data_IF_279777573650
#
_entry.id   IF_279777573650
#
_cell.length_a   1.000
_cell.length_b   1.000
_cell.length_c   1.000
_cell.angle_alpha   90.00
_cell.angle_beta   90.00
_cell.angle_gamma   90.00
#
_symmetry.space_group_name_H-M   'P 1'
#
loop_
_entity.id
_entity.type
_entity.pdbx_description
1 polymer ?
#
# COMPACT_ATOMS: atom_id res chain seq x y z
N UNK A 1 7.62 21.86 1.41
CA UNK A 1 6.02 21.94 0.93
C UNK A 1 5.43 22.76 0.68
N UNK A 2 4.80 23.24 -0.26
CA UNK A 2 3.89 24.21 -1.25
C UNK A 2 2.71 24.48 -0.39
N UNK A 3 2.01 23.47 -0.15
CA UNK A 3 0.62 23.20 0.17
C UNK A 3 0.26 21.85 0.86
N UNK A 4 -0.72 21.42 2.16
CA UNK A 4 -0.88 20.52 2.47
C UNK A 4 -2.17 20.23 2.06
N UNK A 5 -3.16 19.45 1.54
CA UNK A 5 -4.60 19.29 1.71
C UNK A 5 -4.96 17.57 2.17
N UNK A 6 -5.80 17.74 3.51
CA UNK A 6 -6.27 16.92 3.90
C UNK A 6 -7.73 15.95 3.18
N UNK A 7 -7.70 14.90 2.88
CA UNK A 7 -8.83 14.13 2.66
C UNK A 7 -9.26 14.15 3.57
N UNK A 8 -10.82 13.74 2.93
CA UNK A 8 -11.77 13.59 4.32
C UNK A 8 -12.87 12.24 4.28
N UNK A 9 -12.54 11.62 2.82
CA UNK A 9 -13.19 10.56 2.34
C UNK A 9 -12.29 10.11 1.51
N UNK A 10 -12.43 8.73 0.97
CA UNK A 10 -11.99 7.88 -0.49
C UNK A 10 -12.16 9.17 -1.80
N UNK A 11 -13.60 9.52 -1.84
CA UNK A 11 -14.51 10.35 -2.89
C UNK A 11 -13.35 11.41 -2.84
N UNK A 12 -13.03 12.55 -1.62
CA UNK A 12 -12.52 13.24 -1.73
C UNK A 12 -11.46 13.77 -2.19
N UNK A 13 -10.67 12.72 -1.82
CA UNK A 13 -8.84 12.28 -2.48
C UNK A 13 -9.00 12.07 -3.94
N UNK A 14 -10.10 11.41 -4.36
CA UNK A 14 -10.12 11.61 -5.97
C UNK A 14 -10.15 12.59 -6.12
N UNK A 15 -11.06 13.59 -5.79
CA UNK A 15 -11.53 15.12 -6.18
C UNK A 15 -10.20 15.93 -5.95
N UNK A 16 -9.52 16.03 -5.00
CA UNK A 16 -8.17 16.50 -4.64
C UNK A 16 -7.00 16.41 -5.81
N UNK A 17 -7.09 14.81 -6.14
CA UNK A 17 -6.25 14.50 -6.91
C UNK A 17 -6.67 15.20 -8.33
N UNK A 18 -7.94 15.10 -8.59
CA UNK A 18 -8.33 15.67 -10.13
C UNK A 18 -7.60 16.51 -9.73
N UNK A 19 -8.14 18.15 -9.16
CA UNK A 19 -7.57 19.33 -8.83
C UNK A 19 -5.75 19.61 -8.70
N UNK A 20 -5.43 18.49 -7.84
CA UNK A 20 -4.14 19.30 -8.12
C UNK A 20 -3.26 17.71 -8.47
N UNK A 21 -2.63 17.36 -9.74
CA UNK A 21 -2.68 16.30 -10.04
C UNK A 21 -1.19 16.26 -10.19
N UNK A 22 -0.69 17.23 -10.02
CA UNK A 22 1.05 17.15 -9.63
C UNK A 22 1.12 17.21 -8.29
N UNK A 23 -0.03 17.00 -7.28
CA UNK A 23 0.20 17.03 -5.86
C UNK A 23 0.96 14.95 -5.60
N UNK A 24 1.71 15.46 -4.45
CA UNK A 24 1.83 13.79 -3.92
C UNK A 24 1.40 13.68 -2.71
N UNK A 25 0.31 12.10 -3.18
CA UNK A 25 -0.23 11.60 -1.95
C UNK A 25 0.54 11.25 -0.91
N UNK A 26 0.20 11.37 0.14
CA UNK A 26 1.33 10.83 1.25
C UNK A 26 -0.08 10.14 2.42
N UNK A 27 0.67 9.31 2.70
CA UNK A 27 0.37 8.12 3.77
C UNK A 27 0.97 8.11 5.14
N UNK A 28 1.66 7.39 5.39
CA UNK A 28 2.49 7.04 6.69
C UNK A 28 3.83 8.20 6.60
N UNK A 29 3.78 8.73 5.46
CA UNK A 29 5.32 9.54 4.83
C UNK A 29 6.40 8.80 5.01
N UNK A 30 6.68 7.47 5.56
CA UNK A 30 7.88 7.31 5.57
C UNK A 30 8.96 6.91 4.49
N UNK A 31 8.66 7.28 3.65
CA UNK A 31 9.34 7.17 2.68
C UNK A 31 9.15 9.07 1.76
N UNK A 32 7.87 9.46 1.29
CA UNK A 32 7.77 10.83 0.89
C UNK A 32 8.55 11.95 1.37
N UNK A 33 8.56 12.12 2.67
CA UNK A 33 9.12 12.79 3.73
C UNK A 33 10.57 13.08 3.84
N UNK A 34 11.19 11.63 3.38
CA UNK A 34 12.99 11.04 2.97
C UNK A 34 13.17 12.18 1.99
N UNK A 35 12.26 11.33 0.99
CA UNK A 35 12.52 12.19 -0.96
C UNK A 35 12.46 13.70 -0.39
N UNK A 36 11.25 14.31 0.30
CA UNK A 36 11.43 15.93 0.58
C UNK A 36 12.42 16.32 1.25
N UNK A 37 13.21 15.63 2.64
CA UNK A 37 14.15 16.54 2.67
C UNK A 37 15.42 16.37 1.71
N UNK A 38 15.64 15.01 1.01
CA UNK A 38 16.76 15.00 0.11
C UNK A 38 16.61 15.69 -1.07
N UNK A 39 15.61 16.91 -1.03
CA UNK A 39 15.14 17.72 -2.31
C UNK A 39 14.57 17.24 -3.46
N UNK A 40 14.46 15.78 -3.48
CA UNK A 40 13.95 14.76 -4.79
C UNK A 40 12.33 15.17 -4.90
N UNK A 41 11.68 15.90 -3.47
CA UNK A 41 10.04 16.19 -4.00
C UNK A 41 9.97 17.66 -3.30
N UNK A 42 11.09 18.48 -3.29
CA UNK A 42 11.13 19.37 -2.43
C UNK A 42 10.00 20.56 -3.47
N UNK A 43 9.07 21.16 -2.64
CA UNK A 43 8.40 22.42 -3.25
C UNK A 43 6.82 21.75 -3.86
N UNK A 44 6.76 20.47 -3.80
CA UNK A 44 5.70 19.49 -4.03
C UNK A 44 4.52 20.04 -2.82
N UNK A 45 3.50 20.16 -3.20
CA UNK A 45 1.83 19.91 -2.77
C UNK A 45 1.88 18.55 -2.47
N UNK A 46 1.08 18.17 -1.21
CA UNK A 46 0.70 17.25 -0.78
C UNK A 46 -0.73 17.01 -0.38
N UNK A 47 -1.00 15.58 -0.96
CA UNK A 47 -2.38 15.08 -0.18
C UNK A 47 -2.54 13.51 0.51
N UNK A 48 -2.88 14.45 1.82
CA UNK A 48 -2.62 13.78 2.95
C UNK A 48 -4.00 12.64 3.17
N UNK A 49 -3.69 11.45 2.93
CA UNK A 49 -4.81 10.15 2.76
C UNK A 49 -4.98 9.86 4.51
N UNK A 50 -3.93 10.29 5.38
CA UNK A 50 -3.33 9.60 6.57
C UNK A 50 -4.58 9.07 7.01
N UNK A 51 -5.79 10.24 7.33
CA UNK A 51 -6.89 10.55 8.06
C UNK A 51 -7.85 9.76 7.65
N UNK A 52 -7.78 8.64 6.67
CA UNK A 52 -9.26 8.00 5.94
C UNK A 52 -8.83 6.87 6.98
N UNK A 53 -9.74 5.98 7.99
CA UNK A 53 -9.87 5.36 8.49
C UNK A 53 -10.54 4.42 7.69
N UNK A 54 -11.18 4.29 6.64
CA UNK A 54 -11.69 3.28 6.29
C UNK A 54 -11.37 2.69 5.38
N UNK A 55 -9.97 3.09 5.23
CA UNK A 55 -9.09 2.67 4.31
C UNK A 55 -7.82 1.28 5.36
N UNK A 56 -7.79 1.41 6.29
CA UNK A 56 -7.36 0.66 7.27
C UNK A 56 -8.16 -0.54 7.82
N UNK A 57 -7.41 -1.39 8.45
CA UNK A 57 -7.27 -2.92 8.80
C UNK A 57 -7.99 -3.91 8.09
N UNK A 58 -7.99 -5.17 8.22
CA UNK A 58 -8.14 -6.62 7.67
C UNK A 58 -9.36 -7.15 7.62
N UNK A 59 -9.91 -7.74 7.06
CA UNK A 59 -11.28 -8.07 6.89
C UNK A 59 -11.23 -9.18 5.70
N UNK A 60 -12.35 -9.84 5.85
CA UNK A 60 -12.47 -10.98 4.97
C UNK A 60 -14.00 -10.41 4.16
N UNK A 61 -14.12 -10.28 2.92
CA UNK A 61 -15.11 -9.93 2.25
C UNK A 61 -16.12 -10.78 1.63
N UNK A 62 -17.31 -10.79 1.36
CA UNK A 62 -18.16 -11.12 0.28
C UNK A 62 -17.92 -12.41 -0.25
N UNK A 63 -16.84 -12.07 -0.70
CA UNK A 63 -16.02 -13.40 -1.90
C UNK A 63 -14.85 -14.13 -1.17
N UNK A 64 -15.05 -13.86 0.16
CA UNK A 64 -14.18 -14.70 0.77
C UNK A 64 -12.66 -14.42 0.68
N UNK A 65 -12.09 -13.18 0.63
CA UNK A 65 -10.86 -12.55 -0.12
C UNK A 65 -10.32 -11.97 1.44
N UNK A 66 -9.28 -12.19 1.59
CA UNK A 66 -8.56 -10.96 2.37
C UNK A 66 -8.39 -9.75 2.34
N UNK A 67 -9.14 -9.21 2.32
CA UNK A 67 -9.41 -7.39 2.10
C UNK A 67 -8.46 -6.69 3.18
N UNK A 68 -7.26 -6.27 2.77
CA UNK A 68 -6.27 -5.19 3.78
C UNK A 68 -6.15 -4.16 2.81
N UNK A 69 -6.52 -2.96 3.78
CA UNK A 69 -7.17 -1.54 3.54
C UNK A 69 -5.58 -1.25 3.18
N UNK A 70 -5.64 -0.12 2.32
CA UNK A 70 -4.13 0.74 1.64
C UNK A 70 -3.31 1.03 3.20
N UNK A 71 -3.79 2.14 4.10
CA UNK A 71 -3.45 2.66 5.21
C UNK A 71 -2.85 1.77 6.27
N UNK A 72 -3.04 0.31 6.25
CA UNK A 72 -2.80 -0.94 7.38
C UNK A 72 -1.25 -0.62 7.22
N UNK A 73 -1.02 -0.37 8.54
CA UNK A 73 0.08 -0.31 8.83
C UNK A 73 0.86 -1.69 9.04
N UNK A 74 2.24 -1.75 9.01
CA UNK A 74 2.52 -2.81 8.90
C UNK A 74 2.74 -3.86 9.99
N UNK A 75 2.96 -2.74 11.27
CA UNK A 75 2.93 -3.47 12.35
C UNK A 75 1.35 -4.02 12.77
N UNK A 76 0.36 -3.28 12.19
CA UNK A 76 -1.30 -3.76 12.03
C UNK A 76 -0.89 -5.53 11.30
N UNK A 77 -0.35 -5.63 10.22
CA UNK A 77 0.01 -6.33 8.92
C UNK A 77 0.16 -8.25 10.61
N UNK A 78 1.51 -7.79 10.59
CA UNK A 78 2.01 -8.28 11.89
C UNK A 78 1.22 -9.13 12.70
N UNK A 79 0.30 -8.43 13.55
CA UNK A 79 -0.20 -8.83 14.66
C UNK A 79 -1.74 -9.26 13.91
N UNK A 80 -2.25 -8.97 13.11
CA UNK A 80 -3.31 -8.99 12.98
C UNK A 80 -4.13 -11.21 12.97
N UNK A 81 -5.03 -11.01 13.61
CA UNK A 81 -5.44 -12.27 13.92
C UNK A 81 -5.87 -13.62 12.05
N UNK A 82 -6.52 -12.33 11.34
CA UNK A 82 -6.50 -13.01 9.59
C UNK A 82 -5.40 -12.87 9.32
N UNK A 83 -4.27 -12.21 9.18
CA UNK A 83 -3.04 -12.68 8.60
C UNK A 83 -2.41 -13.42 8.78
N UNK A 84 -2.24 -14.03 10.95
CA UNK A 84 -1.88 -14.91 11.39
C UNK A 84 -2.54 -16.59 11.18
N UNK A 85 -3.32 -16.02 10.78
CA UNK A 85 -4.17 -17.07 10.68
C UNK A 85 -4.23 -18.29 9.36
N UNK A 86 -4.44 -16.87 7.96
CA UNK A 86 -3.85 -17.67 6.94
C UNK A 86 -3.36 -17.25 5.61
N UNK A 87 -2.25 -16.23 5.99
CA UNK A 87 -1.14 -15.32 5.42
C UNK A 87 -0.10 -14.91 6.36
N UNK A 88 0.27 -15.96 7.07
CA UNK A 88 0.89 -15.28 7.83
C UNK A 88 2.39 -14.91 7.51
N UNK A 89 2.99 -15.56 6.36
CA UNK A 89 4.03 -15.28 5.44
C UNK A 89 3.80 -13.49 5.38
N UNK A 90 3.11 -13.40 4.58
CA UNK A 90 2.73 -11.42 4.61
C UNK A 90 3.48 -10.80 5.85
N UNK A 91 3.00 -11.65 7.03
CA UNK A 91 3.37 -10.74 8.42
C UNK A 91 4.55 -11.07 8.79
N UNK A 92 5.74 -12.25 8.36
CA UNK A 92 6.47 -12.40 8.84
C UNK A 92 7.49 -11.14 7.64
N UNK A 93 7.36 -11.12 6.41
CA UNK A 93 8.16 -10.35 5.09
C UNK A 93 7.74 -8.89 5.47
N UNK A 94 6.43 -8.24 6.20
CA UNK A 94 6.65 -6.60 6.59
C UNK A 94 6.76 -6.78 7.97
N UNK A 95 6.98 -7.66 8.76
CA UNK A 95 8.00 -7.25 10.00
C UNK A 95 9.64 -6.99 9.84
N UNK A 96 10.01 -7.26 8.51
CA UNK A 96 11.75 -7.51 8.31
C UNK A 96 11.39 -6.01 7.71
N UNK A 97 10.61 -5.06 7.51
CA UNK A 97 10.44 -3.64 6.84
C UNK A 97 11.04 -3.08 7.53
N UNK A 98 12.80 -2.00 7.69
CA UNK A 98 13.18 -1.28 8.71
C UNK A 98 13.07 -1.29 10.13
N UNK A 99 12.79 -0.46 10.76
CA UNK A 99 12.23 -0.67 12.26
C UNK A 99 11.26 0.00 12.88
N UNK A 100 11.08 -0.72 13.77
CA UNK A 100 9.68 -0.42 14.92
C UNK A 100 8.41 0.45 14.06
N UNK A 101 9.47 1.93 14.28
CA UNK A 101 9.22 3.29 13.97
C UNK A 101 8.67 3.58 12.66
N UNK A 102 9.50 2.81 11.96
CA UNK A 102 9.01 2.53 10.23
C UNK A 102 7.42 2.05 9.99
N UNK A 103 7.47 0.36 10.41
CA UNK A 103 6.60 -0.45 10.72
C UNK A 103 4.99 0.59 11.26
N UNK A 104 5.07 1.07 11.93
CA UNK A 104 4.23 1.49 13.20
C UNK A 104 3.39 2.96 11.67
N UNK A 105 4.43 3.52 10.78
CA UNK A 105 4.06 4.88 10.30
C UNK A 105 3.50 4.41 9.02
N UNK A 106 4.29 3.19 8.32
CA UNK A 106 4.56 2.70 6.50
C UNK A 106 3.18 1.87 6.66
N UNK A 107 2.59 1.93 5.63
CA UNK A 107 1.60 1.08 4.93
C UNK A 107 1.45 0.34 4.19
N UNK A 108 1.09 -0.57 3.66
CA UNK A 108 0.79 -1.62 2.64
C UNK A 108 0.70 -0.89 1.38
N UNK A 109 -0.50 0.13 1.23
CA UNK A 109 -0.70 1.12 -0.15
C UNK A 109 0.29 1.84 -0.28
N UNK A 110 1.09 2.47 0.83
CA UNK A 110 2.40 3.82 0.41
C UNK A 110 3.23 2.46 0.36
N UNK A 111 3.16 1.17 0.60
CA UNK A 111 5.63 0.67 -0.57
C UNK A 111 4.62 -0.10 -1.21
N UNK A 112 3.82 -0.13 -1.67
CA UNK A 112 2.66 -1.24 -2.90
C UNK A 112 3.01 0.07 -4.11
N UNK A 113 2.35 1.59 -3.71
CA UNK A 113 2.36 2.43 -4.63
C UNK A 113 3.89 2.89 -5.17
N UNK A 114 4.87 2.97 -4.02
CA UNK A 114 6.09 3.61 -4.24
C UNK A 114 6.96 2.66 -4.96
N UNK A 115 6.40 1.12 -5.56
CA UNK A 115 6.80 0.54 -6.75
C UNK A 115 8.47 0.22 -6.51
N UNK A 116 8.92 -0.04 -5.54
CA UNK A 116 10.49 -0.54 -4.97
C UNK A 116 10.42 -1.63 -5.42
N UNK A 117 10.99 -2.22 -6.04
CA UNK A 117 11.59 -3.92 -6.21
C UNK A 117 12.01 -4.21 -5.34
N UNK A 118 12.55 -3.96 -4.73
CA UNK A 118 12.83 -4.51 -3.40
C UNK A 118 11.99 -4.67 -2.10
N UNK A 119 10.93 -4.62 -2.43
CA UNK A 119 9.97 -4.50 -0.87
C UNK A 119 9.95 -5.44 -0.46
N UNK A 120 9.74 -5.91 0.82
CA UNK A 120 9.23 -7.08 1.33
C UNK A 120 7.93 -7.67 1.11
N UNK A 121 7.17 -6.42 1.14
CA UNK A 121 5.77 -7.29 1.25
C UNK A 121 5.67 -7.62 -0.67
N UNK A 122 6.36 -7.15 -1.19
CA UNK A 122 6.05 -7.52 -2.73
C UNK A 122 6.24 -8.91 -3.60
N UNK A 123 7.44 -9.91 -3.29
CA UNK A 123 7.66 -10.90 -3.25
C UNK A 123 6.13 -11.67 -2.41
N UNK A 124 6.13 -11.78 -1.40
CA UNK A 124 4.91 -12.57 -0.82
C UNK A 124 2.91 -12.01 -1.76
N UNK A 125 3.55 -10.71 -1.82
CA UNK A 125 2.00 -10.25 -2.45
C UNK A 125 1.73 -10.56 -3.89
N UNK A 126 2.62 -11.14 -4.42
CA UNK A 126 2.98 -11.42 -5.94
C UNK A 126 2.68 -13.15 -5.59
N UNK A 127 2.86 -13.74 -4.61
CA UNK A 127 2.82 -15.47 -4.31
C UNK A 127 1.47 -15.82 -4.01
N UNK A 128 1.17 -14.36 -3.14
CA UNK A 128 -0.70 -14.59 -2.88
C UNK A 128 -1.53 -14.51 -4.20
N UNK A 129 -1.03 -14.24 -5.43
CA UNK A 129 -1.54 -13.70 -6.65
C UNK A 129 -2.24 -12.69 -6.35
N UNK A 130 -1.46 -11.13 -5.39
CA UNK A 130 -3.00 -10.02 -4.80
C UNK A 130 -3.31 -9.34 -5.87
N UNK A 131 -4.58 -8.93 -5.81
CA UNK A 131 -5.02 -7.85 -6.63
C UNK A 131 -5.43 -6.79 -6.05
N UNK A 132 -4.74 -5.24 -6.65
CA UNK A 132 -5.19 -4.12 -6.33
C UNK A 132 -6.58 -3.33 -6.73
N UNK A 133 -7.16 -2.97 -5.33
CA UNK A 133 -8.14 -2.39 -5.93
C UNK A 133 -7.93 -0.97 -5.94
N UNK A 134 -8.50 0.06 -6.64
CA UNK A 134 -8.07 1.09 -7.45
C UNK A 134 -9.23 2.03 -7.53
N UNK A 135 -9.60 3.20 -6.84
CA UNK A 135 -10.46 4.09 -6.92
C UNK A 135 -10.16 5.22 -7.61
N UNK A 136 -11.10 6.04 -8.39
CA UNK A 136 -11.28 6.91 -9.62
C UNK A 136 -12.69 7.33 -9.65
N UNK A 137 -12.58 8.24 -10.54
CA UNK A 137 -13.62 9.21 -11.14
C UNK A 137 -15.13 8.12 -11.99
N UNK A 138 -13.97 7.22 -12.02
CA UNK A 138 -14.97 6.41 -13.33
C UNK A 138 -15.30 5.11 -12.47
N UNK A 139 -14.85 5.17 -10.83
CA UNK A 139 -15.45 3.87 -9.50
C UNK A 139 -14.31 3.06 -9.22
N UNK A 140 -14.55 1.98 -8.83
CA UNK A 140 -13.32 0.97 -8.17
C UNK A 140 -13.47 0.19 -9.54
N UNK A 141 -12.09 -0.29 -9.56
CA UNK A 141 -11.42 -0.84 -10.44
C UNK A 141 -10.26 -2.15 -10.15
N UNK A 142 -10.30 -2.98 -10.09
CA UNK A 142 -9.24 -4.20 -9.50
C UNK A 142 -8.57 -4.93 -10.46
N UNK A 143 -6.80 -5.07 -10.62
CA UNK A 143 -6.55 -5.48 -11.50
C UNK A 143 -5.61 -6.47 -10.27
N UNK A 144 -4.38 -7.47 -10.95
CA UNK A 144 -3.62 -8.34 -10.84
C UNK A 144 -2.59 -7.59 -10.44
N UNK A 145 -1.85 -7.89 -9.41
CA UNK A 145 -0.83 -7.03 -8.97
C UNK A 145 0.83 -7.03 -9.84
N UNK A 146 0.72 -8.33 -10.62
CA UNK A 146 1.70 -8.56 -11.68
C UNK A 146 1.34 -7.22 -12.72
N UNK A 147 0.07 -6.97 -12.63
CA UNK A 147 -0.40 -5.86 -14.04
C UNK A 147 0.07 -4.43 -13.28
N UNK A 148 -0.38 -4.37 -11.89
CA UNK A 148 -0.17 -3.48 -11.16
C UNK A 148 1.15 -2.68 -11.05
N UNK A 149 1.97 -3.22 -11.76
CA UNK A 149 4.07 -2.48 -11.13
C UNK A 149 3.86 -2.32 -12.47
N UNK A 150 4.01 -1.43 -13.52
CA UNK A 150 4.90 -1.05 -14.78
C UNK A 150 6.37 -1.57 -15.07
N UNK A 151 6.56 -0.49 -14.14
CA UNK A 151 8.57 -0.70 -14.09
C UNK A 151 8.83 -0.07 -12.26
N UNK A 152 9.84 -0.34 -12.07
CA UNK A 152 10.69 0.19 -10.97
C UNK A 152 10.25 1.50 -10.44
N UNK A 153 9.47 1.66 -9.87
CA UNK A 153 9.14 3.27 -8.93
C UNK A 153 7.89 3.87 -9.72
N UNK A 154 7.31 2.79 -10.91
CA UNK A 154 5.84 3.19 -11.23
C UNK A 154 5.15 2.34 -11.76
N UNK A 155 3.98 2.43 -11.68
CA UNK A 155 2.64 1.59 -10.59
C UNK A 155 1.70 2.37 -11.59
N UNK A 156 0.39 1.42 -12.18
CA UNK A 156 -0.53 1.70 -13.02
C UNK A 156 -1.59 2.50 -12.55
N UNK A 157 -1.77 3.71 -12.26
CA UNK A 157 -2.20 4.41 -11.47
C UNK A 157 -2.25 5.96 -12.22
N UNK A 158 -3.67 6.28 -12.81
CA UNK A 158 -4.27 7.21 -13.56
C UNK A 158 -4.56 8.53 -13.12
N UNK A 159 -3.60 9.32 -13.20
CA UNK A 159 -3.22 10.39 -12.36
C UNK A 159 -4.92 11.35 -13.15
N UNK A 160 -4.99 11.27 -14.14
CA UNK A 160 -6.13 12.22 -15.35
C UNK A 160 -7.43 11.31 -14.66
N UNK A 161 -7.72 10.58 -13.96
CA UNK A 161 -8.69 9.73 -13.55
C UNK A 161 -8.88 9.93 -12.04
N UNK A 162 -7.41 10.74 -11.06
CA UNK A 162 -7.72 11.03 -9.65
C UNK A 162 -7.70 9.12 -9.39
N UNK A 163 -6.80 8.60 -9.69
CA UNK A 163 -6.80 6.94 -9.08
C UNK A 163 -6.08 7.22 -7.85
N UNK A 164 -6.96 6.73 -6.90
CA UNK A 164 -5.84 6.12 -5.60
C UNK A 164 -6.04 4.83 -5.25
N UNK A 165 -4.74 4.11 -4.85
CA UNK A 165 -5.29 2.62 -4.41
C UNK A 165 -5.81 2.76 -3.00
N UNK A 166 -6.96 1.78 -3.16
CA UNK A 166 -7.53 1.49 -1.63
C UNK A 166 -7.75 0.45 -0.93
N UNK A 167 -7.20 -0.97 -1.18
CA UNK A 167 -7.55 -2.31 -0.94
C UNK A 167 -6.20 -2.91 -1.82
N UNK A 168 -5.90 -3.80 -0.66
CA UNK A 168 -5.30 -5.36 -1.72
C UNK A 168 -6.18 -6.45 -1.17
N UNK A 169 -6.25 -7.33 -2.18
CA UNK A 169 -7.16 -8.10 -1.63
C UNK A 169 -6.59 -9.34 -2.22
N UNK A 170 -6.53 -10.64 -1.80
CA UNK A 170 -5.75 -11.66 -1.73
C UNK A 170 -6.98 -12.55 -2.21
N UNK A 171 -7.25 -13.42 -3.01
CA UNK A 171 -7.91 -14.50 -3.30
C UNK A 171 -8.66 -15.71 -2.53
N UNK A 172 -9.69 -15.96 -2.19
CA UNK A 172 -9.87 -17.75 -1.38
C UNK A 172 -8.80 -18.33 -1.71
N UNK A 173 -8.93 -18.49 -3.42
CA UNK A 173 -8.28 -19.44 -3.75
C UNK A 173 -6.83 -19.58 -3.70
N UNK A 174 -5.87 -18.25 -3.30
CA UNK A 174 -4.60 -18.17 -3.30
C UNK A 174 -3.96 -18.60 -2.07
N UNK A 175 -5.34 -18.53 -1.08
CA UNK A 175 -4.92 -18.67 0.25
C UNK A 175 -5.32 -20.03 0.85
N UNK A 176 -6.71 -20.19 0.13
CA UNK A 176 -7.16 -21.78 1.32
C UNK A 176 -6.57 -22.83 1.10
N UNK A 177 -6.51 -23.35 1.81
CA UNK A 177 -5.02 -24.77 1.94
C UNK A 177 -3.55 -24.63 1.46
N UNK A 178 -3.04 -22.95 1.17
CA UNK A 178 -2.05 -22.51 0.92
C UNK A 178 -1.33 -22.42 2.35
N UNK A 179 -0.02 -22.81 1.91
CA UNK A 179 1.08 -22.93 2.92
C UNK A 179 2.75 -22.04 2.37
N UNK A 180 3.49 -21.32 2.74
CA UNK A 180 4.57 -20.68 2.44
C UNK A 180 5.73 -20.35 3.32
N UNK A 181 6.85 -19.75 2.94
CA UNK A 181 7.69 -19.23 3.87
C UNK A 181 8.26 -18.15 3.58
N UNK A 182 9.12 -17.26 4.01
CA UNK A 182 9.69 -16.02 3.76
C UNK A 182 11.07 -16.11 4.39
N UNK A 183 12.27 -15.92 3.06
CA UNK A 183 13.17 -15.92 3.54
C UNK A 183 13.96 -14.56 3.04
N UNK A 184 14.26 -13.49 3.44
CA UNK A 184 14.75 -12.41 3.37
C UNK A 184 16.42 -12.41 3.04
N UNK A 185 17.05 -12.45 2.17
CA UNK A 185 18.46 -12.69 1.80
C UNK A 185 19.39 -11.40 1.54
N UNK A 186 19.72 -10.85 2.88
CA UNK A 186 20.31 -9.77 2.58
C UNK A 186 21.45 -9.35 3.64
N UNK A 187 22.14 -8.23 3.03
CA UNK A 187 23.73 -7.69 4.18
C UNK A 187 23.24 -7.42 5.70
N UNK A 188 22.14 -6.89 6.21
CA UNK A 188 21.85 -6.73 7.19
C UNK A 188 20.06 -6.69 7.35
N UNK A 189 20.24 -7.37 8.90
CA UNK A 189 18.61 -7.91 9.16
C UNK A 189 17.51 -6.89 8.80
N UNK A 190 17.62 -5.85 8.17
CA UNK A 190 17.19 -4.21 7.81
C UNK A 190 17.09 -4.05 6.26
N UNK A 191 17.61 -4.62 6.06
CA UNK A 191 18.17 -3.90 3.82
C UNK A 191 17.93 -5.63 3.48
#
# INVERSE_FOLDING_TARGET
MKALYEAESVENAVVLRLEHPEAQIIAGGSDVLVQMREGKRAGKELISIYGLDELRGVTIDADENIRIGSLTSFSHITRDPIIQKYINVLGEAVDMVGGPQIRNAGTIGGNTCNGVTSADSASTLHAWEAIVEITGKNGVRRIPIKEFYIKAGTVDLKIEDGEIQTAILIPKASWENTKGFYIKYGMRNAM
#
